data_IF_126020605241
#
_entry.id   IF_126020605241
#
_cell.length_a   1.000
_cell.length_b   1.000
_cell.length_c   1.000
_cell.angle_alpha   90.00
_cell.angle_beta   90.00
_cell.angle_gamma   90.00
#
_symmetry.space_group_name_H-M   'P 1'
#
loop_
_entity.id
_entity.type
_entity.pdbx_description
1 polymer ?
#
# COMPACT_ATOMS: atom_id res chain seq x y z
N UNK A 1 8.52 1.13 -54.02
CA UNK A 1 7.92 1.04 -53.17
C UNK A 1 8.20 0.30 -51.83
N UNK A 2 9.21 -0.67 -51.59
CA UNK A 2 9.84 -1.90 -50.41
C UNK A 2 10.19 -0.74 -48.80
N UNK A 3 11.15 0.06 -49.19
CA UNK A 3 11.59 0.94 -48.54
C UNK A 3 10.75 2.07 -47.51
N UNK A 4 9.51 2.17 -48.38
CA UNK A 4 8.30 2.65 -47.77
C UNK A 4 7.57 1.56 -46.69
N UNK A 5 8.07 0.71 -46.92
CA UNK A 5 6.91 -0.41 -45.94
C UNK A 5 7.84 -0.59 -44.97
N UNK A 6 9.04 -0.91 -44.90
CA UNK A 6 10.20 -0.64 -43.86
C UNK A 6 10.05 -0.08 -42.88
N UNK A 7 10.09 1.38 -43.15
CA UNK A 7 10.12 2.60 -42.28
C UNK A 7 8.60 3.03 -41.98
N UNK A 8 7.43 2.41 -42.46
CA UNK A 8 6.30 2.24 -42.05
C UNK A 8 6.10 1.18 -40.66
N UNK A 9 7.07 -0.23 -40.93
CA UNK A 9 6.82 -1.01 -39.58
C UNK A 9 7.91 -0.85 -38.63
N UNK A 10 8.75 -0.25 -39.06
CA UNK A 10 9.48 0.18 -37.70
C UNK A 10 8.91 1.09 -36.89
N UNK A 11 8.13 2.68 -37.56
CA UNK A 11 7.48 3.62 -36.73
C UNK A 11 6.76 2.90 -36.14
N UNK A 12 5.71 2.03 -36.55
CA UNK A 12 5.21 1.13 -35.78
C UNK A 12 4.79 0.26 -34.87
N UNK A 13 6.21 -0.16 -34.75
CA UNK A 13 7.14 -1.23 -33.66
C UNK A 13 7.57 0.08 -32.58
N UNK A 14 8.70 1.20 -33.11
CA UNK A 14 9.07 2.05 -32.28
C UNK A 14 7.48 2.55 -31.36
N UNK A 15 6.27 3.17 -32.15
CA UNK A 15 5.01 3.61 -30.97
C UNK A 15 4.35 2.97 -30.21
N UNK A 16 4.46 1.17 -30.74
CA UNK A 16 3.98 0.55 -30.04
C UNK A 16 4.66 0.07 -28.59
N UNK A 17 5.74 -0.34 -28.91
CA UNK A 17 7.05 -0.28 -27.93
C UNK A 17 6.53 0.85 -26.75
N UNK A 18 6.61 1.92 -27.45
CA UNK A 18 6.54 3.56 -26.36
C UNK A 18 5.26 3.79 -25.75
N UNK A 19 4.04 3.23 -26.17
CA UNK A 19 2.78 2.76 -25.89
C UNK A 19 2.26 1.80 -24.54
N UNK A 20 3.43 1.07 -24.57
CA UNK A 20 3.44 -0.23 -23.27
C UNK A 20 4.07 0.59 -21.97
N UNK A 21 5.36 0.94 -22.69
CA UNK A 21 6.15 1.59 -21.69
C UNK A 21 5.05 2.62 -20.92
N UNK A 22 4.83 3.61 -21.38
CA UNK A 22 3.91 4.77 -20.82
C UNK A 22 2.41 3.61 -20.42
N UNK A 23 1.75 2.69 -21.06
CA UNK A 23 1.02 1.70 -19.66
C UNK A 23 1.51 1.54 -18.72
N UNK A 24 2.99 1.02 -18.58
CA UNK A 24 3.09 0.21 -17.47
C UNK A 24 3.52 1.39 -16.35
N UNK A 25 4.44 2.48 -16.81
CA UNK A 25 4.76 3.57 -15.78
C UNK A 25 3.08 4.00 -15.56
N UNK A 26 2.06 4.26 -16.20
CA UNK A 26 1.09 5.10 -15.19
C UNK A 26 0.51 3.54 -14.35
N UNK A 27 -0.15 2.41 -15.10
CA UNK A 27 0.01 1.22 -13.81
C UNK A 27 1.11 1.21 -12.66
N UNK A 28 2.33 1.37 -13.10
CA UNK A 28 3.01 1.59 -11.49
C UNK A 28 2.69 2.60 -10.98
N UNK A 29 2.37 3.72 -11.32
CA UNK A 29 2.49 5.39 -10.51
C UNK A 29 0.94 4.89 -9.86
N UNK A 30 -0.30 4.05 -10.37
CA UNK A 30 -1.36 4.14 -9.99
C UNK A 30 -1.52 2.74 -8.21
N UNK A 31 -0.71 1.46 -8.88
CA UNK A 31 -0.15 1.36 -7.58
C UNK A 31 0.76 2.19 -6.34
N UNK A 32 1.88 2.92 -6.76
CA UNK A 32 2.20 3.40 -5.89
C UNK A 32 1.28 4.23 -5.18
N UNK A 33 0.60 5.36 -5.71
CA UNK A 33 -0.55 6.11 -5.39
C UNK A 33 -1.35 5.28 -4.46
N UNK A 34 -1.86 4.25 -4.26
CA UNK A 34 -2.98 2.71 -4.05
C UNK A 34 -1.78 2.59 -2.54
N UNK A 35 -0.64 2.10 -2.59
CA UNK A 35 -0.19 1.93 -1.22
C UNK A 35 0.00 3.00 -0.90
N UNK A 36 0.02 4.09 -0.80
CA UNK A 36 0.47 5.52 -0.61
C UNK A 36 -0.74 5.85 0.46
N UNK A 37 -1.52 5.60 -0.20
CA UNK A 37 -3.51 5.95 0.04
C UNK A 37 -3.28 4.75 1.65
N UNK A 38 -2.81 3.79 1.39
CA UNK A 38 -3.45 2.46 2.06
C UNK A 38 -2.34 2.87 3.63
N UNK A 39 -1.19 3.65 3.34
CA UNK A 39 -0.65 4.41 4.65
C UNK A 39 -1.56 4.67 5.62
N UNK A 40 -2.57 5.64 5.04
CA UNK A 40 -3.63 6.39 6.35
C UNK A 40 -3.92 5.26 7.60
N UNK A 41 -4.03 4.53 7.78
CA UNK A 41 -3.95 3.66 8.40
C UNK A 41 -2.55 3.57 9.10
N UNK A 42 -1.52 3.78 8.67
CA UNK A 42 -0.06 3.28 9.34
C UNK A 42 0.08 4.71 10.19
N UNK A 43 -0.10 6.04 9.35
CA UNK A 43 1.03 7.18 9.53
C UNK A 43 0.23 8.21 9.25
N UNK A 44 -1.30 7.91 9.70
CA UNK A 44 -2.60 9.04 9.94
C UNK A 44 -2.99 9.83 8.51
N UNK A 45 -3.62 10.47 8.42
CA UNK A 45 -4.06 11.03 6.90
C UNK A 45 -3.14 12.48 6.86
N UNK A 46 -2.52 13.47 7.30
CA UNK A 46 -1.78 14.47 7.01
C UNK A 46 -0.46 13.90 6.48
N UNK A 47 0.20 12.86 6.86
CA UNK A 47 1.37 12.30 5.98
C UNK A 47 0.82 11.95 4.57
N UNK A 48 0.09 11.45 4.57
CA UNK A 48 -0.49 10.41 3.44
C UNK A 48 -0.61 11.97 2.40
N UNK A 49 -1.25 12.97 3.07
CA UNK A 49 -1.85 13.70 2.01
C UNK A 49 -0.61 14.49 1.49
N UNK A 50 0.64 14.95 2.46
CA UNK A 50 1.56 15.69 1.98
C UNK A 50 2.72 14.90 0.94
N UNK A 51 2.39 13.47 1.20
CA UNK A 51 3.55 12.04 0.59
C UNK A 51 2.74 12.02 -1.29
N UNK A 52 1.28 11.82 -0.93
CA UNK A 52 1.02 11.78 -2.24
C UNK A 52 0.94 13.17 -3.14
N UNK A 53 0.35 14.09 -2.09
CA UNK A 53 0.68 15.32 -3.12
C UNK A 53 1.99 15.33 -3.78
N UNK A 54 3.18 15.38 -2.79
CA UNK A 54 4.66 15.16 -3.46
C UNK A 54 4.90 14.14 -4.43
N UNK A 55 4.61 13.03 -4.45
CA UNK A 55 4.71 11.81 -5.30
C UNK A 55 3.97 12.68 -6.49
N UNK A 56 2.19 12.73 -6.48
CA UNK A 56 2.33 13.42 -7.74
C UNK A 56 2.30 14.21 -8.57
N UNK A 57 3.30 15.58 -7.92
CA UNK A 57 3.98 16.77 -8.33
C UNK A 57 5.15 16.16 -8.67
N UNK A 58 5.78 15.19 -8.74
CA UNK A 58 6.87 14.61 -8.76
C UNK A 58 6.92 13.69 -10.71
N UNK A 59 5.42 13.47 -11.23
CA UNK A 59 4.92 12.73 -12.01
C UNK A 59 5.28 13.45 -13.55
N UNK A 60 5.70 12.92 -14.30
CA UNK A 60 6.13 13.64 -15.84
C UNK A 60 4.28 13.60 -15.84
N UNK A 61 4.10 15.02 -16.92
CA UNK A 61 3.02 15.62 -16.94
C UNK A 61 2.11 14.37 -18.24
N UNK A 62 2.53 13.66 -18.94
CA UNK A 62 1.76 12.41 -19.52
C UNK A 62 1.64 11.07 -18.39
N UNK A 63 2.23 11.36 -17.63
CA UNK A 63 1.46 10.39 -16.76
C UNK A 63 0.36 10.81 -15.88
N UNK A 64 0.46 12.16 -15.22
CA UNK A 64 -0.25 12.84 -14.55
C UNK A 64 -1.88 12.57 -15.10
N UNK A 65 -1.67 13.09 -16.85
CA UNK A 65 -3.29 12.61 -17.17
C UNK A 65 -3.86 11.60 -18.13
N UNK A 66 -2.71 10.71 -17.33
CA UNK A 66 -3.53 9.24 -17.56
C UNK A 66 -3.69 8.47 -16.38
N UNK A 67 -3.27 8.63 -15.34
CA UNK A 67 -3.88 8.70 -13.89
C UNK A 67 -5.48 8.56 -13.92
N UNK A 68 -5.95 7.57 -13.39
CA UNK A 68 -7.70 7.07 -13.09
C UNK A 68 -8.21 8.43 -11.86
N UNK A 69 -8.87 9.14 -11.97
CA UNK A 69 -10.08 10.24 -11.38
C UNK A 69 -10.73 9.82 -10.83
N UNK A 70 -11.64 8.59 -10.92
CA UNK A 70 -12.71 7.95 -10.15
C UNK A 70 -12.12 7.29 -9.22
N UNK A 71 -13.24 7.34 -7.87
CA UNK A 71 -12.96 7.23 -6.97
C UNK A 71 -13.51 5.68 -6.60
N UNK A 72 -13.50 4.77 -6.28
CA UNK A 72 -13.03 3.15 -6.18
C UNK A 72 -13.98 2.75 -5.11
N UNK A 73 -14.00 3.09 -3.97
CA UNK A 73 -14.77 3.03 -2.67
C UNK A 73 -15.42 4.24 -2.11
N UNK A 74 -16.16 4.40 -2.80
CA UNK A 74 -17.58 5.73 -2.38
C UNK A 74 -18.54 4.55 -1.33
N UNK A 75 -18.83 4.81 0.03
CA UNK A 75 -19.69 4.31 0.69
C UNK A 75 -21.19 4.41 -0.14
N UNK A 76 -22.06 3.61 -0.19
CA UNK A 76 -23.12 3.99 -0.14
C UNK A 76 -24.39 2.25 0.18
N UNK A 77 -25.71 2.63 0.45
CA UNK A 77 -26.59 1.71 1.00
C UNK A 77 -26.45 0.45 0.19
N UNK A 78 -26.08 0.37 -1.11
CA UNK A 78 -25.87 -1.30 -1.85
C UNK A 78 -24.47 -1.43 -1.86
N UNK A 79 -23.55 -1.02 -1.53
CA UNK A 79 -22.35 -1.93 -1.22
C UNK A 79 -21.76 -1.82 0.47
N UNK A 80 -22.49 -1.27 1.32
CA UNK A 80 -21.46 -1.01 2.44
C UNK A 80 -21.63 -2.22 3.43
N UNK A 81 -22.84 -3.41 3.19
CA UNK A 81 -22.64 -4.82 3.71
C UNK A 81 -21.31 -5.63 3.03
N UNK A 82 -21.10 -5.52 1.82
CA UNK A 82 -19.79 -6.41 0.86
C UNK A 82 -18.51 -5.74 1.67
N UNK A 83 -18.19 -4.23 1.92
CA UNK A 83 -17.25 -3.34 2.76
C UNK A 83 -17.18 -4.21 4.33
N UNK A 84 -18.41 -4.20 5.08
CA UNK A 84 -18.27 -4.95 6.43
C UNK A 84 -17.90 -6.09 5.89
N UNK A 85 -18.42 -7.48 5.07
CA UNK A 85 -17.94 -8.29 5.15
C UNK A 85 -16.52 -8.81 4.66
N UNK A 86 -15.92 -7.89 3.62
CA UNK A 86 -14.59 -7.98 3.32
C UNK A 86 -13.83 -7.40 4.28
N UNK A 87 -14.32 -6.52 5.32
CA UNK A 87 -13.40 -6.37 6.59
C UNK A 87 -13.23 -7.37 7.00
N UNK A 88 -14.38 -7.83 7.64
CA UNK A 88 -14.22 -8.96 8.84
C UNK A 88 -13.23 -10.17 7.98
N UNK A 89 -13.89 -10.55 6.99
CA UNK A 89 -12.60 -11.73 6.27
C UNK A 89 -11.49 -11.22 6.43
N UNK A 90 -10.99 -10.31 6.05
CA UNK A 90 -9.61 -9.94 6.14
C UNK A 90 -9.19 -9.74 7.33
N UNK A 91 -9.66 -8.82 8.71
CA UNK A 91 -9.89 -8.78 10.07
C UNK A 91 -9.41 -10.87 10.08
N UNK A 92 -10.18 -11.79 10.08
CA UNK A 92 -10.42 -13.07 10.85
C UNK A 92 -9.10 -13.83 9.71
N UNK A 93 -8.62 -13.29 8.46
CA UNK A 93 -7.71 -14.08 7.88
C UNK A 93 -6.60 -13.92 8.89
N UNK A 94 -6.30 -12.31 8.77
CA UNK A 94 -4.77 -12.32 9.56
C UNK A 94 -4.69 -12.22 10.94
N UNK A 95 -5.74 -12.56 11.91
CA UNK A 95 -5.49 -12.59 13.35
C UNK A 95 -6.37 -13.97 14.03
N UNK A 96 -6.85 -15.02 13.30
CA UNK A 96 -7.24 -16.32 13.55
C UNK A 96 -6.19 -17.19 14.39
N UNK A 97 -6.49 -17.51 15.16
CA UNK A 97 -7.58 -18.03 16.07
C UNK A 97 -8.34 -16.51 17.20
N UNK A 98 -7.05 -15.52 17.15
CA UNK A 98 -7.17 -14.54 18.34
C UNK A 98 -7.33 -13.62 17.43
N UNK A 99 -8.78 -13.19 16.75
CA UNK A 99 -9.63 -12.56 16.18
C UNK A 99 -10.44 -11.82 17.11
N UNK A 100 -11.21 -12.13 17.16
CA UNK A 100 -12.10 -11.73 18.86
C UNK A 100 -11.45 -11.51 20.16
N UNK A 101 -10.37 -12.19 20.20
CA UNK A 101 -9.62 -11.87 21.80
C UNK A 101 -9.02 -10.56 21.24
N UNK A 102 -8.42 -10.02 20.40
CA UNK A 102 -8.08 -9.15 19.98
C UNK A 102 -9.07 -7.86 19.68
N UNK A 103 -10.05 -8.54 19.28
CA UNK A 103 -11.45 -7.00 19.34
C UNK A 103 -11.66 -6.82 20.71
N UNK A 104 -12.15 -7.60 21.62
CA UNK A 104 -12.29 -7.21 23.10
C UNK A 104 -10.86 -6.92 23.74
N UNK A 105 -9.68 -6.63 23.56
CA UNK A 105 -8.81 -6.13 24.51
C UNK A 105 -8.94 -4.44 23.72
N UNK A 106 -8.86 -4.62 22.60
CA UNK A 106 -9.31 -3.19 21.92
C UNK A 106 -10.64 -2.38 22.45
N UNK A 107 -11.35 -3.40 22.27
CA UNK A 107 -12.88 -2.63 23.14
C UNK A 107 -12.67 -2.23 24.97
N UNK A 108 -11.74 -3.11 25.35
CA UNK A 108 -11.01 -2.27 26.73
C UNK A 108 -10.53 -0.98 26.46
N UNK A 109 -10.09 -0.23 25.94
CA UNK A 109 -9.70 0.97 25.94
C UNK A 109 -10.71 1.67 25.66
N UNK A 110 -11.42 1.46 24.43
CA UNK A 110 -12.50 1.98 24.15
C UNK A 110 -13.53 1.19 23.13
N UNK A 111 -14.98 1.24 23.55
CA UNK A 111 -15.91 0.47 22.46
C UNK A 111 -15.70 0.92 20.99
N UNK A 112 -15.73 1.79 21.00
CA UNK A 112 -15.77 2.32 19.40
C UNK A 112 -14.01 1.63 18.25
N UNK A 113 -13.43 1.37 19.51
CA UNK A 113 -12.16 1.44 18.78
C UNK A 113 -11.80 -0.60 17.99
N UNK A 114 -12.24 -1.29 18.05
CA UNK A 114 -12.96 -2.27 16.96
C UNK A 114 -13.51 -2.15 15.82
N UNK A 115 -14.60 -1.11 16.30
CA UNK A 115 -15.50 -1.05 15.26
C UNK A 115 -14.87 -0.07 14.19
N UNK A 116 -13.95 1.00 14.64
CA UNK A 116 -13.61 2.33 13.95
C UNK A 116 -12.55 1.57 12.75
N UNK A 117 -11.69 0.48 13.55
CA UNK A 117 -10.76 -0.36 12.84
C UNK A 117 -11.06 -1.42 11.75
N UNK A 118 -12.12 -1.92 12.21
CA UNK A 118 -12.72 -3.81 11.40
C UNK A 118 -13.59 -2.58 10.01
N UNK A 119 -14.56 -2.01 10.60
CA UNK A 119 -15.33 -1.06 9.33
C UNK A 119 -14.73 -0.17 8.22
N UNK A 120 -13.72 0.87 9.11
CA UNK A 120 -13.05 1.87 8.13
C UNK A 120 -11.80 1.54 7.73
N UNK A 121 -10.68 1.09 8.94
CA UNK A 121 -9.55 0.43 8.35
C UNK A 121 -9.35 -0.98 7.55
N UNK A 122 -9.89 -2.08 7.89
CA UNK A 122 -9.69 -3.19 7.56
C UNK A 122 -10.91 -3.21 6.18
N UNK A 123 -12.04 -2.63 6.40
CA UNK A 123 -13.28 -2.84 5.04
C UNK A 123 -12.99 -1.56 4.18
N UNK A 124 -12.55 -0.77 4.70
CA UNK A 124 -12.64 0.85 3.81
C UNK A 124 -11.32 0.92 3.17
N UNK A 125 -10.52 0.71 3.47
CA UNK A 125 -9.01 1.13 3.50
C UNK A 125 -8.16 -0.35 3.06
N UNK A 126 -8.12 -0.95 3.50
CA UNK A 126 -6.95 -1.81 3.42
C UNK A 126 -7.54 -3.22 2.69
N UNK A 127 -9.20 -3.72 3.25
CA UNK A 127 -9.23 -4.74 1.94
C UNK A 127 -9.17 -4.02 0.72
N UNK A 128 -9.04 -4.77 -0.41
CA UNK A 128 -9.16 -4.15 -1.89
C UNK A 128 -10.24 -4.04 -2.34
N UNK A 129 -10.84 -3.30 -3.24
CA UNK A 129 -11.97 -2.79 -3.82
C UNK A 129 -12.79 -4.04 -4.23
N UNK A 130 -13.72 -4.11 -4.74
CA UNK A 130 -14.46 -5.56 -5.69
C UNK A 130 -13.60 -5.63 -7.20
N UNK A 131 -13.65 -6.39 -8.02
CA UNK A 131 -13.67 -7.05 -9.29
C UNK A 131 -14.13 -5.98 -10.00
N UNK A 132 -13.51 -5.19 -11.64
CA UNK A 132 -13.86 -4.38 -12.22
C UNK A 132 -13.59 -2.79 -12.05
N UNK A 133 -12.68 -2.52 -10.91
CA UNK A 133 -11.83 -1.17 -10.69
C UNK A 133 -10.83 -1.40 -11.66
N UNK A 134 -9.88 0.21 -11.23
CA UNK A 134 -9.01 0.37 -12.19
C UNK A 134 -7.63 -0.85 -11.90
N UNK A 135 -6.55 -0.94 -12.95
CA UNK A 135 -5.69 -1.40 -12.45
C UNK A 135 -4.96 -0.43 -11.50
N UNK A 136 -4.30 -1.48 -10.43
CA UNK A 136 -3.41 -0.82 -10.02
C UNK A 136 -4.22 -0.27 -8.58
N UNK A 137 -5.28 -0.38 -8.34
CA UNK A 137 -6.04 -0.07 -7.06
C UNK A 137 -6.17 -1.41 -5.63
N UNK A 138 -5.59 -2.98 -6.75
CA UNK A 138 -5.46 -3.50 -5.87
C UNK A 138 -3.89 -4.07 -5.52
N UNK A 139 -4.01 -3.60 -4.05
CA UNK A 139 -2.33 -3.71 -3.23
C UNK A 139 -2.13 -5.50 -2.58
N UNK A 140 -3.30 -6.37 -2.45
CA UNK A 140 -2.98 -7.19 -1.99
C UNK A 140 -2.28 -7.47 -0.71
N UNK A 141 -2.77 -8.65 -0.03
CA UNK A 141 -2.04 -8.78 1.44
C UNK A 141 -0.54 -8.86 1.34
N UNK A 142 0.15 -9.31 0.58
CA UNK A 142 1.17 -9.32 0.69
C UNK A 142 2.04 -8.09 0.86
N UNK A 143 1.85 -7.22 -0.43
CA UNK A 143 1.98 -6.27 -0.13
C UNK A 143 2.11 -4.92 0.60
N UNK A 144 0.80 -5.15 1.00
CA UNK A 144 0.28 -4.25 1.76
C UNK A 144 0.66 -4.57 3.22
N UNK A 145 0.98 -6.18 3.48
CA UNK A 145 2.16 -5.90 4.49
C UNK A 145 3.39 -5.56 4.95
N UNK A 146 4.31 -5.78 3.88
CA UNK A 146 5.53 -5.05 3.52
C UNK A 146 5.58 -3.78 3.60
N UNK A 147 4.46 -2.91 2.88
CA UNK A 147 4.39 -1.72 3.07
C UNK A 147 3.88 -1.03 4.51
N UNK A 148 3.15 -2.26 5.20
CA UNK A 148 3.00 -1.39 6.69
C UNK A 148 4.56 -1.86 7.24
N UNK A 149 5.31 -2.91 7.36
CA UNK A 149 6.42 -2.98 7.89
C UNK A 149 7.08 -2.12 7.75
N UNK A 150 7.43 -1.61 6.18
CA UNK A 150 8.52 -0.66 5.97
C UNK A 150 7.76 1.33 6.43
N UNK A 151 6.64 1.02 6.61
CA UNK A 151 5.84 2.78 6.95
C UNK A 151 6.18 2.73 8.26
N UNK A 152 5.44 1.58 9.02
CA UNK A 152 5.47 1.73 10.83
C UNK A 152 7.01 1.60 11.12
N UNK A 153 8.39 0.69 10.52
CA UNK A 153 9.76 0.77 10.63
C UNK A 153 10.43 2.00 10.44
N UNK A 154 9.94 3.04 9.45
CA UNK A 154 10.30 3.98 9.22
C UNK A 154 9.59 5.16 10.05
N UNK A 155 8.45 5.00 10.92
CA UNK A 155 7.74 6.09 12.10
C UNK A 155 8.40 5.90 13.07
N UNK A 156 8.21 4.58 13.29
CA UNK A 156 8.68 4.80 14.93
C UNK A 156 8.06 4.50 16.27
N UNK A 157 8.67 4.32 16.91
CA UNK A 157 7.44 4.28 18.14
C UNK A 157 6.18 3.15 18.13
N UNK A 158 6.13 2.02 17.39
CA UNK A 158 4.82 1.08 17.00
C UNK A 158 5.64 0.07 17.13
N UNK A 159 6.53 -0.86 17.51
CA UNK A 159 7.21 -1.95 17.99
C UNK A 159 6.29 -2.97 17.49
N UNK A 160 5.72 -3.37 18.51
CA UNK A 160 4.69 -4.47 18.70
C UNK A 160 3.50 -4.26 16.83
N UNK A 161 3.37 -3.48 16.54
CA UNK A 161 2.38 -3.15 15.00
C UNK A 161 3.66 -3.74 14.17
N UNK A 162 5.17 -3.33 13.99
CA UNK A 162 6.07 -3.85 12.91
C UNK A 162 6.12 -5.39 12.86
N UNK A 163 6.07 -5.87 14.41
CA UNK A 163 6.09 -7.08 14.69
C UNK A 163 5.01 -7.77 13.94
N UNK A 164 3.89 -7.51 14.20
CA UNK A 164 2.43 -8.01 14.01
C UNK A 164 2.40 -8.03 12.68
N UNK A 165 3.15 -7.24 11.37
CA UNK A 165 2.61 -7.10 10.05
C UNK A 165 3.37 -8.12 9.90
N UNK A 166 5.29 -8.35 10.65
CA UNK A 166 6.56 -9.54 9.56
C UNK A 166 5.24 -10.47 10.23
N UNK A 167 5.00 -11.44 11.48
CA UNK A 167 3.89 -12.22 11.33
C UNK A 167 2.94 -12.25 10.51
N UNK A 168 1.78 -11.47 10.31
CA UNK A 168 1.15 -11.39 9.73
C UNK A 168 1.30 -11.82 7.85
N UNK A 169 2.42 -11.19 7.48
CA UNK A 169 3.17 -11.42 6.31
C UNK A 169 3.02 -12.96 6.32
N UNK A 170 4.49 -13.88 7.24
CA UNK A 170 4.63 -15.74 7.54
C UNK A 170 3.51 -15.93 7.68
N UNK A 171 2.39 -16.07 8.15
CA UNK A 171 0.69 -16.15 8.28
C UNK A 171 0.38 -16.45 7.01
N UNK A 172 0.52 -15.13 6.15
CA UNK A 172 -0.42 -15.25 5.05
C UNK A 172 0.02 -16.89 3.56
N UNK A 173 1.50 -16.63 3.67
CA UNK A 173 2.24 -17.71 3.40
C UNK A 173 1.93 -19.28 4.27
N UNK A 174 2.21 -19.54 5.78
CA UNK A 174 2.01 -20.77 6.12
C UNK A 174 0.31 -21.17 5.82
N UNK A 175 -0.65 -20.58 6.22
CA UNK A 175 -2.24 -20.77 5.99
C UNK A 175 -2.56 -20.75 4.46
N UNK A 176 -1.68 -20.52 3.44
CA UNK A 176 -1.88 -20.53 2.07
C UNK A 176 -3.13 -19.62 1.32
N UNK A 177 -2.91 -18.15 2.24
CA UNK A 177 -4.27 -17.24 1.65
C UNK A 177 -2.94 -16.31 0.79
N UNK A 178 -2.03 -16.14 0.86
CA UNK A 178 -1.30 -15.31 -0.03
C UNK A 178 -1.33 -16.18 -1.61
N UNK A 179 -1.55 -17.50 -1.40
CA UNK A 179 -1.61 -17.88 -2.63
C UNK A 179 -3.39 -18.00 -3.10
N UNK A 180 -4.17 -18.10 -2.27
CA UNK A 180 -5.60 -17.65 -2.37
C UNK A 180 -5.65 -15.97 -3.39
N UNK A 181 -5.13 -15.08 -3.00
CA UNK A 181 -5.00 -14.18 -3.98
C UNK A 181 -4.67 -13.81 -5.05
N UNK A 182 -3.70 -14.54 -5.52
CA UNK A 182 -2.85 -14.83 -6.63
C UNK A 182 -1.86 -15.58 -7.21
N UNK A 183 -1.29 -14.94 -8.14
CA UNK A 183 0.25 -15.31 -8.62
C UNK A 183 1.16 -14.62 -7.25
N UNK A 184 1.60 -15.62 -6.86
CA UNK A 184 3.22 -14.94 -5.65
C UNK A 184 4.14 -15.49 -6.29
N UNK A 185 5.36 -14.55 -5.82
CA UNK A 185 6.59 -15.00 -6.49
C UNK A 185 7.46 -15.82 -5.79
N UNK A 186 8.01 -16.23 -5.84
CA UNK A 186 9.40 -16.86 -5.10
C UNK A 186 10.42 -16.11 -4.17
N UNK A 187 10.28 -14.50 -4.37
CA UNK A 187 10.59 -12.91 -3.71
C UNK A 187 9.72 -13.38 -2.61
N UNK A 188 8.28 -13.18 -2.83
CA UNK A 188 6.96 -13.22 -1.95
C UNK A 188 7.07 -14.22 -0.68
N UNK A 189 7.67 -14.90 -1.02
CA UNK A 189 7.89 -16.37 0.03
C UNK A 189 8.86 -16.42 0.65
N UNK A 190 9.81 -15.83 -0.40
CA UNK A 190 11.60 -15.88 0.92
C UNK A 190 11.29 -14.26 1.77
N UNK A 191 10.65 -12.89 1.31
CA UNK A 191 10.24 -12.45 2.38
C UNK A 191 9.70 -12.47 3.77
N UNK A 192 9.15 -13.94 3.03
CA UNK A 192 8.24 -14.34 4.59
C UNK A 192 9.04 -15.00 5.93
N UNK A 193 10.20 -15.89 4.98
CA UNK A 193 10.87 -16.02 6.12
C UNK A 193 12.13 -15.26 7.30
N UNK A 194 12.45 -15.80 7.94
CA UNK A 194 13.24 -15.27 9.05
C UNK A 194 14.38 -13.98 8.38
N UNK A 195 14.85 -14.51 7.81
CA UNK A 195 16.14 -13.88 6.91
C UNK A 195 15.11 -13.09 5.71
N UNK A 196 14.38 -12.85 5.46
CA UNK A 196 13.62 -11.47 4.43
C UNK A 196 12.82 -11.04 5.39
N UNK A 197 12.49 -11.71 6.38
CA UNK A 197 12.10 -10.41 7.82
C UNK A 197 13.11 -9.37 7.85
N UNK A 198 14.25 -10.49 8.48
CA UNK A 198 15.26 -9.16 9.09
C UNK A 198 15.98 -8.63 7.36
N UNK A 199 15.83 -8.78 6.64
CA UNK A 199 16.38 -8.01 4.97
C UNK A 199 15.66 -6.88 5.24
N UNK A 200 14.04 -7.74 5.41
CA UNK A 200 13.01 -6.48 5.07
C UNK A 200 13.15 -5.11 6.00
N UNK A 201 13.31 -5.59 7.19
CA UNK A 201 13.52 -4.24 8.44
C UNK A 201 15.08 -3.46 8.00
N UNK A 202 16.00 -4.23 7.88
CA UNK A 202 17.07 -3.46 7.68
C UNK A 202 16.92 -2.80 6.07
N UNK A 203 16.13 -3.02 5.04
CA UNK A 203 16.21 -2.69 3.76
C UNK A 203 15.67 -1.11 4.52
N UNK A 204 14.57 -1.50 5.31
CA UNK A 204 13.54 0.08 5.66
C UNK A 204 14.57 0.94 6.67
N UNK A 205 15.51 0.73 7.08
CA UNK A 205 16.38 1.18 7.82
C UNK A 205 17.41 1.85 7.01
N UNK A 206 18.20 0.89 5.90
CA UNK A 206 18.93 1.89 5.20
C UNK A 206 18.38 2.40 4.77
N UNK A 207 16.76 2.94 4.04
CA UNK A 207 16.50 3.84 3.24
C UNK A 207 16.03 5.08 4.11
N UNK A 208 15.80 4.99 5.45
CA UNK A 208 15.30 6.01 6.23
C UNK A 208 17.05 6.16 7.00
N UNK A 209 17.74 5.73 7.10
CA UNK A 209 19.04 6.18 7.17
C UNK A 209 19.56 7.04 5.81
N UNK A 210 19.41 6.82 4.64
CA UNK A 210 20.03 7.35 2.96
C UNK A 210 19.20 8.70 2.82
N UNK A 211 17.97 8.43 3.72
CA UNK A 211 17.04 9.70 3.20
C UNK A 211 17.30 10.99 4.69
N UNK A 212 17.55 10.26 5.40
CA UNK A 212 17.66 10.87 6.68
C UNK A 212 18.97 11.72 7.09
N UNK A 213 19.96 11.25 5.88
CA UNK A 213 21.35 11.70 6.41
C UNK A 213 22.10 11.70 7.56
N UNK A 214 21.67 10.30 8.25
CA UNK A 214 21.96 9.91 9.93
C UNK A 214 21.18 10.92 10.80
N UNK A 215 20.23 11.29 10.56
CA UNK A 215 19.80 11.95 11.39
C UNK A 215 17.98 11.01 12.04
N UNK A 216 17.96 9.99 11.40
CA UNK A 216 17.26 8.76 11.65
C UNK A 216 16.06 9.20 11.71
N UNK A 217 14.84 8.52 11.94
CA UNK A 217 13.29 8.60 11.84
C UNK A 217 12.60 9.52 12.97
N UNK A 218 12.59 11.07 12.22
CA UNK A 218 12.14 11.67 13.25
C UNK A 218 11.48 13.28 12.30
N UNK A 219 11.22 13.28 11.09
CA UNK A 219 10.45 14.82 10.72
C UNK A 219 9.01 14.67 11.55
N UNK A 220 9.09 14.55 12.50
CA UNK A 220 7.83 16.05 12.83
C UNK A 220 9.03 16.95 13.44
N UNK A 221 9.51 17.99 12.27
CA UNK A 221 10.39 19.12 12.61
C UNK A 221 8.76 20.29 13.18
N UNK A 222 8.90 20.10 14.27
CA UNK A 222 8.15 20.92 14.80
C UNK A 222 8.13 22.27 14.43
N UNK A 223 7.02 23.19 13.76
CA UNK A 223 7.05 24.65 13.58
C UNK A 223 7.83 25.53 13.42
N UNK A 224 9.38 25.20 13.40
CA UNK A 224 10.47 26.17 13.07
C UNK A 224 10.55 26.73 11.84
N UNK A 225 10.11 26.45 10.73
CA UNK A 225 10.41 26.72 9.62
C UNK A 225 8.72 27.68 9.16
N UNK A 226 7.59 27.69 10.08
CA UNK A 226 6.78 28.39 9.95
C UNK A 226 6.74 29.71 9.84
N UNK A 227 7.88 30.23 11.53
CA UNK A 227 7.94 31.88 11.58
C UNK A 227 8.54 32.88 10.85
N UNK A 228 8.88 32.21 9.55
CA UNK A 228 9.12 33.10 8.29
C UNK A 228 8.46 33.13 7.78
N UNK A 229 6.73 33.23 7.90
CA UNK A 229 6.04 33.21 6.63
C UNK A 229 4.39 33.28 7.16
N UNK A 230 4.71 33.87 8.75
CA UNK A 230 3.25 34.90 9.26
C UNK A 230 3.89 36.18 9.54
#
# INVERSE_FOLDING_TARGET
>A
MAQAKLHFKSAHRSSRARRTEKAHSVQTAELMGEVGFKCIGFNWIPRTINMLGAFRSSLPAEIVSSLNTKPARIPSTANISVIIVRGKALWKSIYRPFDSKLESKLAESHPEFPVHILYHEYGALFADPESGVPVGANVGRVLTSIVAVACLRAQGGVGPQVISHVFGLRKAFEDGSAEAEGEVSEGDRWLASDEGGQWLLGSADGIVDAIGEGNGSGFATGLDKIKSKL
#
